data_IF_974691019140
#
_entry.id   IF_974691019140
#
_cell.length_a   1.000
_cell.length_b   1.000
_cell.length_c   1.000
_cell.angle_alpha   90.00
_cell.angle_beta   90.00
_cell.angle_gamma   90.00
#
_symmetry.space_group_name_H-M   'P 1'
#
loop_
_entity.id
_entity.type
_entity.pdbx_description
1 polymer ?
#
# COMPACT_ATOMS: atom_id res chain seq x y z
N UNK A 1 -23.23 35.49 -23.81
CA UNK A 1 -23.05 36.48 -22.75
C UNK A 1 -21.78 35.60 -22.55
N UNK A 2 -20.68 36.11 -22.43
CA UNK A 2 -19.09 35.98 -21.86
C UNK A 2 -18.23 34.74 -22.54
N UNK A 3 -17.43 34.68 -23.88
CA UNK A 3 -16.44 34.13 -23.46
C UNK A 3 -15.05 34.64 -22.93
N UNK A 4 -13.96 33.76 -22.04
CA UNK A 4 -13.11 34.38 -21.59
C UNK A 4 -11.46 33.48 -22.59
N UNK A 5 -11.48 34.98 -23.51
CA UNK A 5 -10.28 35.39 -23.58
C UNK A 5 -8.85 34.63 -23.47
N UNK A 6 -8.20 34.92 -24.45
CA UNK A 6 -6.83 34.30 -24.72
C UNK A 6 -5.48 34.12 -23.74
N UNK A 7 -4.56 33.87 -24.32
CA UNK A 7 -3.31 33.14 -24.60
C UNK A 7 -2.67 34.43 -23.81
N UNK A 8 -1.72 34.78 -22.56
CA UNK A 8 -0.70 35.69 -22.47
C UNK A 8 0.59 35.02 -22.25
N UNK A 9 1.63 34.88 -22.96
CA UNK A 9 2.84 34.66 -22.82
C UNK A 9 3.48 35.64 -21.69
N UNK A 10 4.23 35.14 -20.49
CA UNK A 10 4.69 36.05 -19.33
C UNK A 10 6.34 35.94 -20.05
N UNK A 11 6.79 36.64 -20.81
CA UNK A 11 8.30 37.29 -21.13
C UNK A 11 8.75 38.55 -19.91
N UNK A 12 9.95 37.90 -19.92
CA UNK A 12 10.44 38.75 -18.63
C UNK A 12 10.94 40.14 -19.23
N UNK A 13 10.87 41.50 -18.47
CA UNK A 13 11.88 42.29 -18.86
C UNK A 13 13.25 42.63 -18.80
N UNK A 14 13.64 42.88 -20.08
CA UNK A 14 14.74 42.93 -19.74
C UNK A 14 15.54 44.59 -19.50
N UNK A 15 16.49 44.93 -18.74
CA UNK A 15 16.94 46.40 -18.26
C UNK A 15 18.01 46.39 -19.43
N UNK A 16 17.29 47.69 -19.85
CA UNK A 16 18.37 47.94 -20.90
C UNK A 16 18.90 49.18 -20.17
N UNK A 17 20.31 49.21 -21.35
CA UNK A 17 21.61 50.47 -20.83
C UNK A 17 22.47 50.41 -22.22
N UNK A 18 22.55 51.15 -22.95
CA UNK A 18 22.80 51.75 -24.29
C UNK A 18 24.12 51.69 -24.92
N UNK A 19 24.32 51.25 -26.30
CA UNK A 19 25.45 52.06 -27.57
C UNK A 19 26.74 51.59 -26.96
N UNK A 20 27.59 51.33 -28.08
CA UNK A 20 28.48 51.88 -29.21
C UNK A 20 29.03 51.27 -30.21
N UNK A 21 29.17 51.14 -31.45
CA UNK A 21 30.25 51.25 -32.46
C UNK A 21 30.35 49.63 -32.61
N UNK A 22 29.97 49.40 -34.24
CA UNK A 22 30.57 49.63 -35.52
C UNK A 22 31.52 48.42 -35.99
N UNK A 23 31.14 47.47 -37.17
CA UNK A 23 31.87 46.83 -37.74
C UNK A 23 32.22 45.87 -37.73
N UNK A 24 32.39 44.13 -38.51
CA UNK A 24 32.33 44.21 -39.52
C UNK A 24 31.95 42.65 -40.05
N UNK A 25 31.83 42.34 -41.64
CA UNK A 25 31.44 40.92 -42.05
C UNK A 25 32.94 39.83 -42.02
N UNK A 26 32.72 38.75 -41.83
CA UNK A 26 33.15 37.65 -42.84
C UNK A 26 33.18 36.36 -42.12
N UNK A 27 32.76 35.54 -42.74
CA UNK A 27 33.47 33.87 -42.82
C UNK A 27 33.55 32.94 -41.47
N UNK A 28 32.71 31.78 -41.84
CA UNK A 28 32.74 30.69 -41.46
C UNK A 28 33.89 30.12 -40.83
N UNK A 29 34.16 29.05 -40.04
CA UNK A 29 34.84 28.08 -39.63
C UNK A 29 33.91 27.16 -38.08
N UNK A 30 34.33 26.11 -38.39
CA UNK A 30 33.15 25.26 -37.08
C UNK A 30 33.80 24.80 -35.58
N UNK A 31 32.96 24.98 -34.67
CA UNK A 31 33.28 24.83 -33.54
C UNK A 31 33.07 22.96 -33.44
N UNK A 32 33.94 22.50 -33.31
CA UNK A 32 34.02 21.21 -32.36
C UNK A 32 32.87 21.22 -31.17
N UNK A 33 32.10 20.71 -31.35
CA UNK A 33 31.17 20.55 -29.86
C UNK A 33 31.85 19.22 -29.19
N UNK A 34 33.06 20.11 -27.66
CA UNK A 34 33.34 18.99 -27.30
C UNK A 34 32.11 18.68 -26.39
N UNK A 35 32.16 17.05 -26.00
CA UNK A 35 30.87 16.71 -25.38
C UNK A 35 31.51 16.45 -24.08
N UNK A 36 30.46 17.05 -23.08
CA UNK A 36 30.67 16.66 -21.58
C UNK A 36 29.62 15.18 -21.16
N UNK A 37 30.67 14.02 -21.27
CA UNK A 37 30.42 13.01 -21.19
C UNK A 37 29.44 13.35 -19.60
N UNK A 38 28.53 12.45 -18.94
CA UNK A 38 28.29 11.91 -17.27
C UNK A 38 27.72 12.81 -16.42
N UNK A 39 26.25 13.20 -16.80
CA UNK A 39 25.30 12.67 -15.71
C UNK A 39 24.08 12.71 -16.08
N UNK A 40 23.56 13.06 -17.56
CA UNK A 40 22.14 12.88 -18.17
C UNK A 40 21.60 11.24 -17.90
N UNK A 41 22.62 10.45 -18.32
CA UNK A 41 22.26 9.10 -18.58
C UNK A 41 21.38 8.14 -17.30
N UNK A 42 21.89 8.38 -16.02
CA UNK A 42 21.66 8.28 -15.08
C UNK A 42 20.68 8.62 -14.16
N UNK A 43 20.28 9.91 -14.64
CA UNK A 43 18.99 10.80 -14.36
C UNK A 43 17.82 10.19 -15.15
N UNK A 44 17.89 10.24 -16.30
CA UNK A 44 16.93 9.39 -17.05
C UNK A 44 16.54 7.70 -16.73
N UNK A 45 17.81 7.13 -16.44
CA UNK A 45 17.12 5.56 -16.12
C UNK A 45 16.70 5.66 -14.64
N UNK A 46 16.47 7.08 -13.66
CA UNK A 46 15.95 6.71 -12.58
C UNK A 46 14.27 7.23 -13.09
N UNK A 47 14.05 8.11 -13.91
CA UNK A 47 13.05 8.69 -14.37
C UNK A 47 12.30 7.69 -14.90
N UNK A 48 12.45 6.71 -15.70
CA UNK A 48 12.30 5.77 -16.52
C UNK A 48 11.56 4.47 -15.58
N UNK A 49 12.47 4.09 -14.31
CA UNK A 49 12.26 3.23 -14.00
C UNK A 49 11.03 3.42 -12.98
N UNK A 50 10.56 4.75 -12.16
CA UNK A 50 9.77 5.36 -11.44
C UNK A 50 8.33 5.12 -12.49
N UNK A 51 8.44 5.61 -14.12
CA UNK A 51 7.47 5.88 -14.51
C UNK A 51 6.90 4.35 -14.77
N UNK A 52 7.98 3.34 -15.23
CA UNK A 52 7.32 1.71 -15.28
C UNK A 52 6.99 1.63 -14.15
N UNK A 53 7.52 1.89 -12.85
CA UNK A 53 6.50 1.29 -11.76
C UNK A 53 4.61 2.08 -11.73
N UNK A 54 5.10 3.40 -11.59
CA UNK A 54 3.77 3.71 -12.12
C UNK A 54 2.85 3.44 -12.91
N UNK A 55 3.26 3.23 -13.91
CA UNK A 55 2.66 1.88 -14.86
C UNK A 55 2.05 0.56 -14.71
N UNK A 56 3.33 -0.43 -13.57
CA UNK A 56 2.67 -1.76 -13.33
C UNK A 56 1.65 -1.38 -12.23
N UNK A 57 1.44 -0.24 -11.52
CA UNK A 57 0.38 -0.14 -10.37
C UNK A 57 -0.55 0.49 -10.92
N UNK A 58 -0.81 1.30 -12.00
CA UNK A 58 -1.90 2.05 -12.35
C UNK A 58 -2.76 1.55 -13.91
N UNK A 59 -2.30 0.54 -14.30
CA UNK A 59 -2.25 -0.71 -15.42
C UNK A 59 -2.36 -1.90 -15.33
N UNK A 60 -2.26 -1.98 -13.98
CA UNK A 60 -2.42 -3.71 -13.65
C UNK A 60 -3.86 -3.95 -13.62
N UNK A 61 -4.27 -5.10 -14.29
CA UNK A 61 -5.76 -5.50 -14.39
C UNK A 61 -6.26 -5.34 -13.16
N UNK A 62 -5.56 -5.59 -11.97
CA UNK A 62 -6.79 -5.11 -10.89
C UNK A 62 -7.38 -3.84 -10.93
N UNK A 63 -5.97 -3.14 -10.98
CA UNK A 63 -6.39 -1.41 -10.40
C UNK A 63 -7.75 -0.78 -11.68
N UNK A 64 -7.08 -1.38 -13.03
CA UNK A 64 -8.06 -0.79 -13.91
C UNK A 64 -9.99 -1.26 -13.99
N UNK A 65 -9.92 -2.36 -13.62
CA UNK A 65 -11.47 -3.57 -13.31
C UNK A 65 -11.92 -2.74 -11.91
N UNK A 66 -11.20 -2.37 -10.67
CA UNK A 66 -11.24 -1.92 -9.35
C UNK A 66 -11.74 -0.60 -9.58
N UNK A 67 -11.35 0.50 -10.42
CA UNK A 67 -11.44 1.65 -10.93
C UNK A 67 -12.36 1.93 -11.96
N UNK A 68 -12.84 1.10 -12.89
CA UNK A 68 -13.62 1.03 -13.73
C UNK A 68 -14.98 1.00 -12.52
N UNK A 69 -15.18 -0.42 -11.93
CA UNK A 69 -16.36 -0.59 -10.86
C UNK A 69 -16.33 0.65 -10.28
N UNK A 70 -15.61 1.43 -9.57
CA UNK A 70 -15.88 2.55 -8.85
C UNK A 70 -16.31 3.78 -9.38
N UNK A 71 -15.63 3.90 -10.68
CA UNK A 71 -16.47 5.33 -11.83
C UNK A 71 -17.71 4.64 -11.96
N UNK A 72 -18.48 3.80 -12.12
CA UNK A 72 -19.62 3.30 -12.31
C UNK A 72 -20.51 3.30 -11.42
N UNK A 73 -19.98 3.29 -9.35
CA UNK A 73 -20.89 3.78 -8.64
C UNK A 73 -20.63 5.28 -8.40
N UNK A 74 -19.91 5.73 -8.84
CA UNK A 74 -19.76 7.15 -7.68
C UNK A 74 -19.87 7.80 -8.74
N UNK A 75 -19.59 8.44 -10.17
CA UNK A 75 -19.45 9.38 -10.88
C UNK A 75 -20.04 8.46 -12.41
N UNK A 76 -20.97 8.74 -12.59
CA UNK A 76 -21.15 8.41 -14.41
C UNK A 76 -20.64 9.16 -15.23
N UNK A 77 -20.71 10.55 -14.91
CA UNK A 77 -20.02 11.58 -15.81
C UNK A 77 -18.57 11.49 -16.12
N UNK A 78 -17.77 10.56 -15.32
CA UNK A 78 -16.34 10.68 -15.50
C UNK A 78 -16.25 8.75 -15.80
N UNK A 79 -15.59 8.85 -16.95
CA UNK A 79 -15.60 7.01 -17.39
C UNK A 79 -13.69 6.67 -17.72
N UNK A 80 -12.94 7.28 -17.22
CA UNK A 80 -11.54 7.36 -18.41
C UNK A 80 -11.57 5.76 -17.57
N UNK A 81 -12.13 5.43 -16.76
CA UNK A 81 -11.47 3.80 -16.17
C UNK A 81 -12.15 2.76 -17.15
N UNK A 82 -13.94 3.33 -17.09
CA UNK A 82 -14.99 2.87 -17.37
C UNK A 82 -14.48 2.41 -18.98
N UNK A 83 -13.87 3.03 -19.85
CA UNK A 83 -13.85 3.21 -21.47
C UNK A 83 -12.84 2.55 -21.30
N UNK A 84 -11.18 2.77 -20.37
CA UNK A 84 -10.41 2.00 -21.00
C UNK A 84 -11.01 0.28 -20.65
N UNK A 85 -11.80 0.30 -19.59
CA UNK A 85 -11.65 -1.14 -19.29
C UNK A 85 -12.63 -1.91 -20.53
N UNK A 86 -13.59 -0.89 -21.00
CA UNK A 86 -14.45 -1.76 -21.99
C UNK A 86 -13.34 -1.66 -23.24
N UNK A 87 -12.40 -0.83 -23.97
CA UNK A 87 -11.59 -0.77 -24.86
C UNK A 87 -10.78 -2.13 -25.11
N UNK A 88 -10.13 -2.20 -23.38
CA UNK A 88 -9.35 -3.57 -23.20
C UNK A 88 -10.37 -4.81 -23.34
N UNK A 89 -11.65 -4.90 -22.99
CA UNK A 89 -12.33 -5.90 -23.51
C UNK A 89 -12.98 -6.27 -24.77
N UNK A 90 -12.94 -5.04 -25.78
CA UNK A 90 -13.30 -4.99 -26.75
C UNK A 90 -12.39 -5.89 -28.34
N UNK A 91 -11.26 -6.17 -27.29
CA UNK A 91 -10.21 -6.89 -28.17
C UNK A 91 -10.06 -6.31 -29.68
N UNK A 92 -10.49 -5.32 -30.08
CA UNK A 92 -10.40 -4.61 -31.24
C UNK A 92 -9.45 -3.69 -31.59
N UNK A 93 -7.76 -4.22 -32.30
CA UNK A 93 -7.58 -3.10 -32.81
C UNK A 93 -6.15 -2.02 -31.89
N UNK A 94 -6.26 -2.88 -31.11
CA UNK A 94 -5.21 -1.88 -30.02
C UNK A 94 -5.22 -0.61 -29.41
N UNK A 95 -4.67 -0.60 -28.32
CA UNK A 95 -5.27 1.34 -28.25
C UNK A 95 -3.69 1.93 -28.29
N UNK A 96 -3.84 3.32 -29.36
CA UNK A 96 -2.91 4.26 -29.64
C UNK A 96 -2.35 5.04 -27.55
N UNK A 97 -0.78 4.73 -28.00
CA UNK A 97 -0.88 5.41 -26.66
C UNK A 97 -0.93 6.86 -26.88
N UNK A 98 -1.59 7.57 -27.66
CA UNK A 98 -2.08 9.11 -27.12
C UNK A 98 -3.16 8.69 -26.44
N UNK A 99 -4.05 7.96 -26.94
CA UNK A 99 -5.33 7.84 -26.33
C UNK A 99 -5.27 7.18 -24.89
N UNK A 100 -4.46 6.31 -24.81
CA UNK A 100 -3.61 5.61 -23.26
C UNK A 100 -3.58 7.26 -22.69
N UNK A 101 -2.96 8.16 -22.88
CA UNK A 101 -2.58 9.41 -22.00
C UNK A 101 -3.59 10.11 -21.56
N UNK A 102 -4.88 9.95 -22.68
CA UNK A 102 -6.24 10.70 -21.78
C UNK A 102 -6.72 9.52 -21.15
N UNK A 103 -6.60 8.17 -21.41
CA UNK A 103 -7.47 7.37 -20.46
C UNK A 103 -6.96 7.44 -19.09
N UNK A 104 -5.64 7.52 -18.88
CA UNK A 104 -5.34 6.98 -17.38
C UNK A 104 -4.90 8.63 -16.66
N UNK A 105 -5.13 8.58 -15.55
CA UNK A 105 -5.09 9.92 -14.94
C UNK A 105 -3.80 10.07 -14.32
N UNK A 106 -3.49 10.93 -14.91
CA UNK A 106 -1.82 11.37 -14.30
C UNK A 106 -0.97 11.21 -15.40
N UNK A 107 -1.19 10.52 -16.24
CA UNK A 107 -0.27 9.75 -16.77
C UNK A 107 0.61 10.33 -17.61
N UNK A 108 -0.21 11.51 -18.45
CA UNK A 108 0.32 12.83 -19.05
C UNK A 108 0.90 14.01 -18.67
N UNK A 109 0.58 14.20 -16.80
CA UNK A 109 1.56 14.93 -16.55
C UNK A 109 2.97 14.15 -15.74
N UNK A 110 3.25 12.69 -15.71
CA UNK A 110 4.29 12.11 -15.15
C UNK A 110 5.07 11.52 -16.86
N UNK A 111 4.84 11.75 -18.31
CA UNK A 111 5.20 11.43 -19.36
C UNK A 111 4.88 12.42 -20.57
N UNK A 112 5.77 13.09 -20.76
CA UNK A 112 5.83 14.69 -21.34
C UNK A 112 6.04 14.22 -22.82
N UNK A 113 6.17 13.12 -23.31
CA UNK A 113 5.86 12.39 -24.43
C UNK A 113 5.79 11.74 -24.84
N UNK A 114 5.28 10.92 -26.42
CA UNK A 114 4.81 9.90 -26.45
C UNK A 114 6.19 8.30 -26.82
N UNK A 115 7.16 8.87 -27.26
CA UNK A 115 8.51 8.20 -27.55
C UNK A 115 8.72 7.78 -25.73
N UNK A 116 8.69 8.58 -24.85
CA UNK A 116 9.03 8.41 -23.36
C UNK A 116 7.92 7.14 -23.19
N UNK A 117 6.82 7.24 -23.02
CA UNK A 117 5.94 6.55 -22.79
C UNK A 117 6.28 4.94 -23.42
N UNK A 118 6.67 4.59 -25.00
CA UNK A 118 7.07 3.44 -25.47
C UNK A 118 8.19 3.08 -24.93
N UNK A 119 9.09 4.03 -24.63
CA UNK A 119 10.32 3.32 -23.94
C UNK A 119 10.13 2.70 -22.42
N UNK A 120 9.01 3.29 -22.11
CA UNK A 120 8.97 2.53 -20.73
C UNK A 120 7.58 1.61 -21.02
N UNK A 121 7.15 1.96 -21.98
CA UNK A 121 6.28 0.80 -21.76
C UNK A 121 6.92 -1.00 -22.17
N UNK A 122 7.93 -0.33 -23.50
CA UNK A 122 9.36 -1.29 -23.60
C UNK A 122 9.58 -2.09 -22.57
N UNK A 123 9.96 -1.19 -21.65
CA UNK A 123 11.03 -1.45 -20.50
C UNK A 123 10.27 -2.38 -19.86
N UNK A 124 8.71 -1.92 -19.17
CA UNK A 124 7.78 -2.75 -18.86
C UNK A 124 7.61 -3.95 -19.10
N UNK A 125 6.79 -4.24 -20.40
CA UNK A 125 7.06 -5.38 -21.19
C UNK A 125 7.91 -6.82 -21.08
N UNK A 126 9.57 -6.09 -21.36
CA UNK A 126 10.49 -6.51 -20.91
C UNK A 126 10.39 -7.46 -19.86
N UNK A 127 9.76 -7.13 -18.69
CA UNK A 127 10.22 -7.55 -16.96
C UNK A 127 8.52 -7.63 -16.57
N UNK A 128 8.36 -7.21 -16.27
CA UNK A 128 7.14 -7.32 -15.19
C UNK A 128 6.05 -7.18 -15.49
N UNK A 129 5.51 -6.66 -16.60
CA UNK A 129 4.68 -7.24 -17.48
C UNK A 129 4.54 -7.98 -18.83
N UNK A 130 5.09 -8.50 -19.08
CA UNK A 130 5.98 -10.02 -19.65
C UNK A 130 4.12 -10.82 -20.06
N UNK A 131 4.13 -10.71 -21.31
CA UNK A 131 2.65 -11.25 -21.46
C UNK A 131 1.67 -11.11 -21.16
N UNK A 132 1.34 -9.59 -20.74
CA UNK A 132 0.38 -8.58 -20.51
C UNK A 132 -0.18 -7.85 -22.17
N UNK A 133 0.93 -7.50 -22.75
CA UNK A 133 0.44 -6.63 -23.81
C UNK A 133 1.51 -7.08 -24.84
N UNK A 134 0.99 -6.60 -26.30
CA UNK A 134 2.33 -6.31 -27.00
C UNK A 134 2.27 -4.74 -27.54
N UNK A 135 3.35 -4.51 -27.69
CA UNK A 135 3.81 -2.85 -28.33
C UNK A 135 3.98 -2.94 -29.87
N UNK A 136 3.21 -2.09 -30.55
CA UNK A 136 3.90 -2.15 -32.11
C UNK A 136 3.08 -0.64 -32.64
N UNK A 137 4.44 -0.11 -33.17
CA UNK A 137 3.90 1.25 -33.82
C UNK A 137 2.94 2.13 -32.81
N UNK A 138 3.69 2.17 -31.60
CA UNK A 138 2.77 3.07 -30.66
C UNK A 138 1.27 2.68 -30.50
N UNK A 139 0.86 1.37 -30.37
CA UNK A 139 -0.33 0.88 -30.52
C UNK A 139 -0.10 -0.37 -29.22
N UNK A 140 -0.95 -0.61 -27.86
CA UNK A 140 -1.01 -1.54 -27.39
C UNK A 140 -1.86 -2.44 -27.59
N UNK A 141 -1.72 -3.83 -27.37
CA UNK A 141 -2.85 -4.97 -27.75
C UNK A 141 -2.76 -5.31 -26.64
N UNK A 142 -3.66 -5.99 -25.46
CA UNK A 142 -3.79 -6.10 -24.64
C UNK A 142 -4.08 -8.18 -24.57
N UNK A 143 -3.13 -9.22 -23.81
CA UNK A 143 -3.14 -10.61 -24.34
C UNK A 143 -4.63 -10.70 -23.73
N UNK A 144 -4.97 -12.17 -24.18
CA UNK A 144 -6.81 -12.85 -23.66
C UNK A 144 -6.70 -12.33 -22.05
N UNK A 145 -5.36 -13.31 -22.00
CA UNK A 145 -5.65 -13.31 -19.94
C UNK A 145 -6.10 -11.96 -19.59
N UNK A 146 -5.19 -11.06 -19.55
CA UNK A 146 -5.24 -9.70 -18.90
C UNK A 146 -7.22 -9.00 -19.51
N UNK A 147 -6.92 -8.73 -20.52
CA UNK A 147 -8.16 -8.69 -21.04
C UNK A 147 -9.80 -9.56 -20.40
N UNK A 148 -9.63 -11.07 -20.26
CA UNK A 148 -10.17 -11.34 -19.82
C UNK A 148 -10.96 -11.41 -17.91
N UNK A 149 -9.24 -11.53 -17.29
CA UNK A 149 -9.34 -10.87 -15.76
C UNK A 149 -10.35 -9.62 -15.87
N UNK A 150 -10.10 -8.21 -16.72
CA UNK A 150 -10.54 -7.24 -16.44
C UNK A 150 -11.96 -7.30 -16.78
N UNK A 151 -12.19 -7.81 -17.77
CA UNK A 151 -13.66 -8.23 -17.93
C UNK A 151 -14.49 -8.79 -17.22
N UNK A 152 -14.00 -9.49 -16.44
CA UNK A 152 -14.64 -10.52 -15.44
C UNK A 152 -14.93 -9.99 -14.31
N UNK A 153 -13.85 -9.17 -13.50
CA UNK A 153 -13.41 -8.56 -12.47
C UNK A 153 -14.87 -6.91 -12.67
N UNK A 154 -14.77 -6.85 -13.65
CA UNK A 154 -15.75 -5.62 -13.64
C UNK A 154 -17.58 -6.00 -13.62
N UNK A 155 -17.64 -6.94 -14.06
CA UNK A 155 -19.01 -7.85 -14.70
C UNK A 155 -19.14 -8.58 -12.85
N UNK A 156 -18.08 -9.11 -12.11
CA UNK A 156 -18.07 -9.70 -10.67
C UNK A 156 -19.35 -8.96 -10.37
N UNK A 157 -20.64 -9.75 -9.22
CA UNK A 157 -21.20 -9.46 -8.51
C UNK A 157 -20.11 -9.33 -6.94
N UNK A 158 -19.73 -10.16 -6.95
CA UNK A 158 -18.29 -10.70 -6.06
C UNK A 158 -17.04 -11.30 -6.83
N UNK A 159 -16.09 -10.04 -5.65
CA UNK A 159 -14.66 -9.85 -6.25
C UNK A 159 -13.86 -11.61 -6.46
N UNK A 160 -14.15 -11.96 -5.06
CA UNK A 160 -13.94 -13.50 -4.55
C UNK A 160 -14.02 -14.67 -5.64
N UNK A 161 -15.17 -14.50 -6.47
CA UNK A 161 -15.93 -15.71 -7.30
C UNK A 161 -15.19 -15.57 -8.72
N UNK A 162 -14.67 -14.34 -8.82
CA UNK A 162 -13.75 -13.94 -9.97
C UNK A 162 -12.32 -14.04 -10.13
N UNK A 163 -11.79 -13.45 -8.98
CA UNK A 163 -10.40 -13.72 -8.73
C UNK A 163 -9.96 -15.00 -8.36
N UNK A 164 -10.69 -15.93 -7.32
CA UNK A 164 -10.77 -17.24 -6.58
C UNK A 164 -9.94 -17.96 -7.34
N UNK A 165 -10.12 -18.78 -8.68
CA UNK A 165 -9.99 -19.18 -9.32
C UNK A 165 -8.94 -18.97 -10.12
N UNK A 166 -7.85 -17.75 -9.87
CA UNK A 166 -6.58 -17.20 -10.56
C UNK A 166 -5.89 -16.60 -9.39
N UNK A 167 -5.97 -17.17 -8.26
CA UNK A 167 -5.57 -16.82 -6.70
C UNK A 167 -4.10 -17.92 -6.72
N UNK A 168 -2.67 -17.88 -6.56
CA UNK A 168 -1.98 -18.35 -6.10
C UNK A 168 -1.86 -17.88 -4.98
N UNK A 169 -1.32 -18.19 -3.67
CA UNK A 169 -0.43 -18.32 -1.94
C UNK A 169 0.42 -18.84 -2.43
N UNK A 170 1.89 -17.91 -2.32
CA UNK A 170 3.10 -17.80 -2.49
C UNK A 170 3.67 -17.24 -1.29
N UNK A 171 4.80 -18.39 -0.76
CA UNK A 171 5.36 -18.26 0.53
C UNK A 171 6.77 -18.68 0.11
N UNK A 172 7.78 -18.19 0.72
CA UNK A 172 9.51 -18.04 1.00
C UNK A 172 9.84 -17.21 -0.71
N UNK A 173 9.22 -16.14 -1.09
CA UNK A 173 10.10 -15.06 -1.98
C UNK A 173 10.98 -14.78 -1.73
N UNK A 174 12.63 -14.78 -2.72
CA UNK A 174 14.12 -14.83 -1.75
C UNK A 174 13.91 -13.26 -1.18
N UNK A 175 14.38 -12.73 -0.38
CA UNK A 175 14.65 -11.41 0.43
C UNK A 175 15.16 -10.04 -0.59
N UNK A 176 16.01 -10.66 -1.61
CA UNK A 176 15.97 -9.98 -2.81
C UNK A 176 15.08 -9.18 -3.26
N UNK A 177 13.48 -9.35 -3.12
CA UNK A 177 12.52 -9.41 -4.08
C UNK A 177 11.81 -8.54 -3.63
N UNK A 178 12.33 -7.02 -3.53
CA UNK A 178 11.91 -5.67 -2.49
C UNK A 178 10.43 -5.13 -3.11
N UNK A 179 10.38 -5.38 -4.60
CA UNK A 179 8.68 -4.11 -5.38
C UNK A 179 7.73 -5.50 -5.69
N UNK A 180 6.52 -5.01 -6.03
CA UNK A 180 5.67 -5.61 -6.71
C UNK A 180 5.97 -6.25 -8.24
N UNK A 181 6.76 -4.94 -8.97
CA UNK A 181 7.43 -5.95 -10.26
C UNK A 181 8.31 -6.65 -10.15
N UNK A 182 9.19 -6.17 -9.19
CA UNK A 182 10.70 -8.03 -8.81
C UNK A 182 9.41 -8.82 -8.31
N UNK A 183 8.57 -9.01 -7.47
CA UNK A 183 7.88 -10.14 -7.06
C UNK A 183 7.23 -10.95 -8.56
N UNK A 184 6.31 -10.32 -9.20
CA UNK A 184 5.56 -10.03 -10.57
C UNK A 184 6.63 -11.11 -11.92
N UNK A 185 7.72 -10.11 -11.56
CA UNK A 185 9.14 -10.43 -12.89
C UNK A 185 9.42 -12.39 -11.97
N UNK A 186 9.68 -12.29 -10.41
CA UNK A 186 10.32 -13.27 -10.36
C UNK A 186 9.30 -14.72 -10.49
N UNK A 187 8.02 -14.78 -9.92
CA UNK A 187 6.62 -15.77 -10.13
C UNK A 187 6.78 -15.76 -11.69
N UNK A 188 7.03 -15.13 -12.32
CA UNK A 188 6.75 -15.29 -14.12
C UNK A 188 8.10 -15.91 -14.37
N UNK A 189 9.16 -15.91 -13.71
CA UNK A 189 10.08 -16.92 -14.50
C UNK A 189 9.76 -18.00 -14.26
N UNK A 190 9.50 -18.50 -12.62
CA UNK A 190 9.15 -19.70 -12.19
C UNK A 190 8.13 -20.48 -12.87
N UNK A 191 7.29 -19.43 -13.36
CA UNK A 191 6.45 -20.40 -14.54
C UNK A 191 6.97 -20.44 -16.03
N UNK A 192 8.27 -20.56 -16.53
CA UNK A 192 8.91 -20.93 -17.17
C UNK A 192 10.27 -20.11 -17.32
N UNK A 193 10.93 -19.87 -18.31
CA UNK A 193 12.14 -20.00 -19.33
C UNK A 193 11.23 -20.63 -20.47
N UNK A 194 10.34 -19.45 -20.69
CA UNK A 194 9.82 -19.42 -22.39
C UNK A 194 8.25 -20.07 -22.40
N UNK A 195 7.94 -19.99 -21.52
CA UNK A 195 5.96 -20.19 -21.36
C UNK A 195 5.51 -18.52 -21.00
N UNK A 196 5.04 -18.02 -22.62
CA UNK A 196 4.21 -16.44 -22.07
C UNK A 196 3.14 -16.79 -21.72
N UNK A 197 3.15 -16.65 -20.59
CA UNK A 197 1.46 -15.87 -19.74
C UNK A 197 1.78 -15.07 -18.61
N UNK A 198 1.41 -14.10 -18.28
CA UNK A 198 1.44 -13.15 -17.41
C UNK A 198 1.06 -13.59 -15.67
N UNK A 199 2.24 -13.15 -14.89
CA UNK A 199 1.41 -12.95 -13.88
C UNK A 199 0.63 -11.54 -13.72
N UNK A 200 -0.45 -11.31 -13.57
CA UNK A 200 -1.29 -10.44 -13.28
C UNK A 200 -1.80 -9.30 -12.66
N UNK A 201 -0.62 -9.78 -10.88
CA UNK A 201 -1.14 -8.86 -9.93
C UNK A 201 -0.49 -9.71 -8.83
N UNK A 202 -0.40 -8.65 -7.77
CA UNK A 202 0.38 -9.16 -6.79
C UNK A 202 -0.20 -8.41 -5.48
N UNK A 203 -1.17 -9.33 -4.69
CA UNK A 203 -1.97 -9.03 -3.37
C UNK A 203 -1.18 -9.35 -2.37
N UNK A 204 -1.03 -8.61 -1.13
CA UNK A 204 -0.56 -9.10 -0.47
C UNK A 204 -1.61 -9.31 0.74
N UNK A 205 -1.41 -9.97 1.17
CA UNK A 205 -2.17 -11.16 2.28
C UNK A 205 -3.37 -10.55 3.31
N UNK A 206 -2.85 -9.25 3.71
CA UNK A 206 -3.92 -8.50 4.29
C UNK A 206 -4.81 -7.70 3.57
N UNK A 207 -4.61 -7.67 1.89
CA UNK A 207 -5.63 -6.80 1.54
C UNK A 207 -6.25 -7.94 0.48
N UNK A 208 -6.08 -9.12 0.53
CA UNK A 208 -7.06 -10.75 0.00
C UNK A 208 -7.64 -11.15 1.54
N UNK A 209 -7.57 -10.64 2.52
CA UNK A 209 -8.22 -10.75 3.75
C UNK A 209 -9.20 -9.77 4.01
N UNK A 210 -9.01 -8.73 3.41
CA UNK A 210 -9.90 -7.34 3.47
C UNK A 210 -11.08 -7.34 2.65
N UNK A 211 -10.20 -7.33 1.22
CA UNK A 211 -10.71 -7.41 0.03
C UNK A 211 -11.82 -8.51 -0.28
N UNK A 212 -11.59 -9.91 -0.32
CA UNK A 212 -12.02 -11.21 -0.38
C UNK A 212 -12.93 -11.73 0.67
N UNK A 213 -12.47 -11.40 1.88
CA UNK A 213 -13.17 -11.90 2.87
C UNK A 213 -13.93 -11.17 3.96
N UNK A 214 -14.21 -9.80 3.50
CA UNK A 214 -14.71 -8.53 4.16
C UNK A 214 -15.85 -7.64 3.60
N UNK A 215 -15.62 -7.58 1.83
CA UNK A 215 -16.04 -6.99 1.58
C UNK A 215 -16.60 -5.95 1.70
N UNK A 216 -14.72 -5.19 1.61
CA UNK A 216 -14.29 -3.74 2.05
C UNK A 216 -13.51 -3.23 1.03
N UNK A 217 -13.76 -1.60 0.08
CA UNK A 217 -12.97 -1.10 -0.65
C UNK A 217 -11.11 -1.70 -0.40
N UNK A 218 -10.38 -1.33 -1.65
CA UNK A 218 -9.34 -1.67 -1.22
C UNK A 218 -8.27 -0.94 -1.53
N UNK A 219 -7.47 0.11 -0.90
CA UNK A 219 -6.48 0.37 -1.15
C UNK A 219 -5.19 -0.44 -1.41
N UNK A 220 -4.91 -0.45 -3.05
CA UNK A 220 -3.36 -1.42 -3.21
C UNK A 220 -2.43 -0.47 -2.89
N UNK A 221 -1.82 -0.81 -1.52
CA UNK A 221 -0.82 0.02 -0.88
C UNK A 221 0.27 0.00 -1.37
N UNK A 222 1.32 1.38 -1.44
CA UNK A 222 2.42 0.72 -2.47
C UNK A 222 3.47 0.63 -2.27
N UNK A 223 3.41 -0.78 -0.84
CA UNK A 223 5.05 -1.31 -0.19
C UNK A 223 4.73 -2.88 -0.17
N UNK A 224 5.58 -3.29 -1.03
CA UNK A 224 5.70 -5.05 -0.77
C UNK A 224 6.52 -4.72 0.23
N UNK A 225 5.86 -5.78 0.99
CA UNK A 225 6.39 -6.07 2.62
C UNK A 225 7.35 -7.59 2.95
N UNK A 226 6.96 -8.61 1.76
CA UNK A 226 6.63 -10.00 2.17
C UNK A 226 7.17 -10.65 1.66
N UNK A 227 7.99 -11.71 2.20
CA UNK A 227 8.60 -13.12 1.67
C UNK A 227 7.20 -13.54 0.88
N UNK A 228 6.15 -13.32 0.92
CA UNK A 228 4.80 -14.36 0.40
C UNK A 228 3.68 -13.02 0.16
N UNK A 229 2.78 -13.91 -0.59
CA UNK A 229 1.41 -13.01 -0.79
C UNK A 229 0.62 -13.68 -2.21
N UNK A 230 -0.27 -13.22 -2.52
CA UNK A 230 -1.22 -13.67 -3.46
C UNK A 230 -0.69 -13.14 -4.81
N UNK A 231 -0.69 -14.07 -6.00
CA UNK A 231 -0.50 -13.77 -7.10
C UNK A 231 -1.70 -13.70 -8.22
N UNK A 232 -2.19 -13.31 -8.82
CA UNK A 232 -3.04 -13.39 -10.24
C UNK A 232 -2.40 -13.99 -11.14
N UNK A 233 -2.65 -15.14 -11.70
CA UNK A 233 -2.34 -15.91 -12.68
C UNK A 233 -3.63 -16.05 -14.00
N UNK A 234 -3.43 -16.84 -15.15
CA UNK A 234 -4.29 -17.46 -15.50
C UNK A 234 -4.66 -18.79 -14.71
N UNK A 235 -6.01 -19.44 -14.83
CA UNK A 235 -6.34 -20.62 -13.77
C UNK A 235 -5.32 -21.63 -14.16
N UNK A 236 -5.27 -22.10 -15.11
CA UNK A 236 -4.16 -23.14 -15.29
C UNK A 236 -2.72 -23.24 -15.11
N UNK A 237 -2.39 -22.02 -14.69
CA UNK A 237 -1.08 -21.72 -13.97
C UNK A 237 -1.21 -21.84 -12.79
N UNK A 238 -2.32 -21.77 -12.07
CA UNK A 238 -2.22 -21.62 -10.45
C UNK A 238 -1.94 -23.14 -10.67
N UNK A 239 -3.09 -23.85 -11.00
CA UNK A 239 -2.49 -24.90 -10.80
C UNK A 239 -1.31 -25.89 -11.21
N UNK A 240 -0.83 -25.63 -12.21
CA UNK A 240 0.96 -25.65 -13.00
C UNK A 240 1.76 -25.36 -11.39
N UNK A 241 1.50 -24.10 -11.11
CA UNK A 241 2.70 -23.80 -9.92
C UNK A 241 2.40 -24.46 -8.74
N UNK A 242 1.50 -24.93 -8.49
CA UNK A 242 0.98 -25.64 -7.00
C UNK A 242 1.25 -26.67 -7.43
N UNK A 243 1.44 -27.51 -7.93
CA UNK A 243 1.67 -28.51 -8.33
C UNK A 243 2.98 -29.04 -8.64
N UNK A 244 3.81 -27.56 -8.83
CA UNK A 244 5.26 -28.01 -9.37
C UNK A 244 6.35 -27.44 -7.81
N UNK A 245 5.44 -26.31 -7.25
CA UNK A 245 6.10 -25.68 -5.91
C UNK A 245 4.76 -25.99 -4.88
N UNK A 246 4.84 -27.30 -4.26
CA UNK A 246 3.57 -27.79 -3.46
C UNK A 246 3.70 -27.41 -2.00
N UNK A 247 2.89 -26.75 -0.93
CA UNK A 247 2.92 -26.53 -0.11
C UNK A 247 3.29 -27.63 1.03
N UNK A 248 4.16 -28.35 1.44
CA UNK A 248 5.30 -29.46 1.88
C UNK A 248 5.49 -28.98 3.30
N UNK A 249 5.14 -28.82 4.10
CA UNK A 249 5.98 -28.59 5.40
C UNK A 249 6.53 -29.46 5.86
N UNK A 250 7.10 -30.96 5.67
CA UNK A 250 7.93 -31.59 5.78
C UNK A 250 9.13 -31.15 4.99
N UNK A 251 9.23 -30.17 4.17
CA UNK A 251 9.87 -30.07 3.49
C UNK A 251 11.07 -28.90 3.84
N UNK A 252 10.67 -28.09 5.33
CA UNK A 252 11.28 -27.37 6.21
C UNK A 252 12.87 -27.77 6.51
N UNK A 253 13.28 -28.85 6.24
CA UNK A 253 14.43 -28.83 6.93
C UNK A 253 16.07 -28.76 6.37
N UNK A 254 15.36 -28.15 4.51
CA UNK A 254 16.76 -27.86 4.48
C UNK A 254 17.25 -25.85 4.09
N UNK A 255 18.48 -26.31 4.23
CA UNK A 255 18.58 -24.51 4.23
C UNK A 255 18.55 -23.40 3.81
N UNK A 256 17.95 -23.72 2.10
CA UNK A 256 17.27 -23.24 1.31
C UNK A 256 15.95 -23.51 1.20
N UNK A 257 14.90 -22.45 2.19
CA UNK A 257 13.84 -22.70 2.17
C UNK A 257 12.89 -22.65 0.55
N UNK A 258 12.55 -24.05 -0.06
CA UNK A 258 11.95 -23.96 -1.31
C UNK A 258 10.59 -23.22 -1.38
N UNK A 259 10.12 -21.91 -2.12
CA UNK A 259 9.20 -21.44 -2.85
C UNK A 259 8.16 -22.97 -2.50
N UNK A 260 7.12 -22.08 -1.94
CA UNK A 260 5.99 -23.25 -1.35
C UNK A 260 4.62 -22.61 -2.17
N UNK A 261 3.72 -22.83 -2.80
CA UNK A 261 2.41 -22.51 -3.35
C UNK A 261 1.37 -23.21 -2.81
N UNK A 262 0.16 -23.09 -2.80
CA UNK A 262 -1.41 -22.78 -2.39
C UNK A 262 -2.29 -21.94 -3.42
N UNK A 263 -3.05 -23.01 -4.06
CA UNK A 263 -4.31 -22.39 -4.47
C UNK A 263 -5.79 -22.13 -3.61
N UNK A 264 -5.95 -21.21 -4.25
CA UNK A 264 -7.12 -20.56 -3.42
C UNK A 264 -7.74 -21.62 -2.60
N UNK A 265 -8.41 -22.65 -2.88
CA UNK A 265 -9.24 -23.55 -2.20
C UNK A 265 -8.69 -24.30 -1.21
N UNK A 266 -7.32 -25.04 -1.44
CA UNK A 266 -6.44 -25.10 -0.17
C UNK A 266 -5.82 -24.02 0.66
N UNK A 267 -5.92 -22.72 0.02
CA UNK A 267 -5.78 -21.60 1.31
C UNK A 267 -6.79 -21.47 2.02
N UNK A 268 -8.13 -21.48 1.62
CA UNK A 268 -9.41 -21.24 1.88
C UNK A 268 -9.69 -22.30 3.61
N UNK A 269 -8.87 -23.47 2.50
CA UNK A 269 -9.22 -24.91 3.65
C UNK A 269 -7.90 -25.05 4.64
N UNK A 270 -7.15 -24.35 4.83
CA UNK A 270 -5.96 -23.71 5.45
C UNK A 270 -6.17 -23.03 6.34
N UNK A 271 -7.24 -21.97 6.10
CA UNK A 271 -7.89 -20.58 6.77
C UNK A 271 -8.44 -21.20 7.53
N UNK A 272 -9.79 -21.89 7.30
CA UNK A 272 -10.83 -22.40 7.83
C UNK A 272 -10.00 -22.96 9.13
N UNK A 273 -9.33 -23.79 8.76
CA UNK A 273 -8.67 -25.01 10.00
C UNK A 273 -8.21 -24.57 10.67
N UNK A 274 -7.15 -23.39 10.33
CA UNK A 274 -6.33 -22.39 11.16
C UNK A 274 -7.00 -21.48 12.33
N UNK A 275 -8.61 -21.08 11.73
CA UNK A 275 -9.71 -20.43 12.30
C UNK A 275 -9.73 -21.17 13.19
N UNK A 276 -10.44 -22.11 12.94
CA UNK A 276 -11.04 -23.12 13.77
C UNK A 276 -10.50 -24.20 14.62
N UNK A 277 -8.50 -24.13 14.60
CA UNK A 277 -8.03 -24.13 15.72
C UNK A 277 -7.91 -22.78 16.14
N UNK A 278 -7.66 -21.99 16.16
CA UNK A 278 -7.66 -20.60 16.93
C UNK A 278 -9.36 -20.61 17.46
N UNK A 279 -9.91 -20.86 17.23
CA UNK A 279 -11.28 -21.19 17.78
C UNK A 279 -11.57 -22.43 19.04
N UNK A 280 -11.17 -23.36 18.87
CA UNK A 280 -10.85 -24.73 19.76
C UNK A 280 -10.01 -24.42 20.89
N UNK A 281 -8.55 -23.92 20.29
CA UNK A 281 -7.61 -23.27 21.30
C UNK A 281 -7.89 -21.99 21.77
N UNK A 282 -8.68 -20.99 21.45
CA UNK A 282 -9.82 -19.97 22.27
C UNK A 282 -10.17 -20.94 23.25
N UNK A 283 -9.11 -20.71 25.14
CA UNK A 283 -10.07 -21.24 25.77
C UNK A 283 -11.43 -20.97 25.83
N UNK A 284 -12.19 -21.84 26.35
CA UNK A 284 -13.56 -21.51 26.59
C UNK A 284 -13.24 -20.13 27.53
N UNK A 285 -14.19 -19.49 26.92
CA UNK A 285 -14.25 -18.50 27.61
C UNK A 285 -13.39 -17.83 29.04
N UNK A 286 -12.39 -17.93 29.62
CA UNK A 286 -12.30 -18.10 30.90
C UNK A 286 -13.41 -18.05 32.12
N UNK A 287 -13.72 -18.45 32.66
CA UNK A 287 -14.45 -18.34 33.69
C UNK A 287 -13.28 -18.27 34.92
N UNK A 288 -11.65 -17.23 34.36
CA UNK A 288 -11.35 -16.29 35.16
C UNK A 288 -12.33 -15.68 35.67
N UNK A 289 -12.34 -15.40 37.16
CA UNK A 289 -13.13 -14.76 38.06
C UNK A 289 -12.70 -13.60 37.12
N UNK A 290 -13.64 -12.25 37.47
CA UNK A 290 -13.48 -11.29 36.47
C UNK A 290 -12.76 -10.27 36.98
N UNK A 291 -11.25 -10.89 37.56
CA UNK A 291 -10.74 -9.58 38.07
C UNK A 291 -9.65 -8.86 37.72
N UNK A 292 -8.91 -9.15 36.79
CA UNK A 292 -8.07 -8.50 36.52
C UNK A 292 -7.48 -8.81 34.72
N UNK A 293 -8.65 -7.94 33.78
CA UNK A 293 -8.35 -7.10 32.56
C UNK A 293 -7.24 -6.01 32.26
N UNK A 294 -6.21 -6.93 32.91
CA UNK A 294 -4.58 -6.29 32.58
C UNK A 294 -4.41 -6.04 31.46
N UNK A 295 -4.53 -6.61 30.42
CA UNK A 295 -4.18 -6.26 29.08
C UNK A 295 -4.62 -4.90 28.64
N UNK A 296 -5.73 -4.50 29.26
CA UNK A 296 -6.59 -3.09 29.04
C UNK A 296 -5.62 -2.19 29.35
N UNK A 297 -4.67 -2.16 30.18
CA UNK A 297 -3.84 -1.13 30.99
C UNK A 297 -4.51 -0.59 32.53
N UNK A 298 -4.35 0.62 32.95
CA UNK A 298 -5.26 1.34 33.51
C UNK A 298 -5.45 2.68 33.09
N UNK A 299 -6.43 3.24 33.09
CA UNK A 299 -6.82 4.58 32.60
C UNK A 299 -6.49 5.50 33.67
N UNK A 300 -5.62 6.72 33.68
CA UNK A 300 -5.17 7.62 34.39
C UNK A 300 -5.29 9.34 33.97
N UNK A 301 -6.01 10.20 35.02
CA UNK A 301 -6.13 11.54 34.49
C UNK A 301 -5.29 12.46 34.68
N UNK A 302 -5.42 12.60 33.85
CA UNK A 302 -4.60 14.75 34.35
C UNK A 302 -5.19 15.63 33.95
N UNK A 303 -5.75 16.09 34.58
CA UNK A 303 -6.87 17.40 34.74
C UNK A 303 -5.87 18.62 34.19
N UNK A 304 -6.92 19.70 33.63
CA UNK A 304 -5.69 20.71 32.88
C UNK A 304 -6.78 21.56 33.24
N UNK A 305 -6.62 23.31 33.88
CA UNK A 305 -5.09 23.40 34.04
C UNK A 305 -4.89 22.82 35.49
N UNK A 306 -3.45 22.45 35.89
CA UNK A 306 -2.99 22.29 36.97
C UNK A 306 -2.37 23.31 37.43
N UNK A 307 -1.92 23.55 38.89
CA UNK A 307 -1.05 24.80 38.86
C UNK A 307 0.24 24.54 39.35
N UNK A 308 0.63 23.05 39.85
CA UNK A 308 2.14 22.89 40.67
C UNK A 308 1.80 21.61 40.01
N UNK A 309 3.20 21.22 39.89
CA UNK A 309 4.09 19.66 39.94
C UNK A 309 4.82 19.94 38.58
N UNK A 310 5.15 18.47 38.48
CA UNK A 310 6.61 17.74 37.81
C UNK A 310 6.75 17.59 36.34
N UNK A 311 4.82 17.58 36.01
CA UNK A 311 4.97 17.40 34.69
C UNK A 311 4.79 18.83 33.46
N UNK A 312 5.23 19.25 32.66
CA UNK A 312 5.07 20.90 31.76
C UNK A 312 3.94 20.09 30.80
N UNK A 313 3.11 21.08 30.19
CA UNK A 313 2.13 21.18 29.15
C UNK A 313 1.93 22.45 28.69
N UNK A 314 2.87 22.77 27.31
CA UNK A 314 3.02 23.89 26.74
C UNK A 314 1.59 24.48 26.86
N UNK A 315 1.40 25.93 27.11
CA UNK A 315 0.64 26.95 26.82
C UNK A 315 0.11 27.00 25.41
N UNK A 316 -1.21 26.99 24.81
CA UNK A 316 -1.28 26.91 23.54
C UNK A 316 -0.71 25.58 22.25
N UNK A 317 -1.53 25.53 21.01
CA UNK A 317 -1.42 24.02 20.49
C UNK A 317 -2.87 23.45 20.29
N UNK A 318 -2.70 22.57 19.03
CA UNK A 318 -3.68 21.95 18.92
C UNK A 318 -3.30 20.23 19.86
N UNK A 319 -4.45 20.25 20.50
CA UNK A 319 -4.42 18.89 21.47
C UNK A 319 -5.04 17.40 21.44
N UNK A 320 -4.04 17.85 20.14
CA UNK A 320 -3.94 16.05 19.03
C UNK A 320 -3.60 14.89 20.17
N UNK A 321 -3.55 14.32 19.94
CA UNK A 321 -2.53 12.55 20.08
C UNK A 321 -1.32 13.00 19.68
N UNK A 322 -0.69 13.86 18.53
CA UNK A 322 0.65 14.04 18.19
C UNK A 322 1.25 14.87 19.32
N UNK A 323 0.03 15.84 19.95
CA UNK A 323 0.81 16.77 20.85
C UNK A 323 1.19 16.38 22.13
N UNK A 324 0.42 15.00 22.87
CA UNK A 324 0.45 14.42 23.68
C UNK A 324 1.99 13.75 23.85
N UNK A 325 2.05 13.14 22.66
CA UNK A 325 3.02 12.51 22.50
C UNK A 325 4.37 13.19 22.00
N UNK A 326 4.31 14.15 21.85
CA UNK A 326 5.36 15.02 21.90
C UNK A 326 6.32 15.20 23.05
N UNK A 327 4.95 15.88 24.09
CA UNK A 327 5.23 16.89 25.08
C UNK A 327 4.83 16.22 26.49
N UNK A 328 4.15 15.57 26.41
CA UNK A 328 4.28 14.59 27.97
C UNK A 328 4.28 13.44 27.57
N UNK A 329 4.24 12.42 26.77
CA UNK A 329 4.75 11.28 26.85
C UNK A 329 6.11 10.93 27.20
N UNK A 330 7.07 11.73 26.82
CA UNK A 330 8.67 11.78 26.95
C UNK A 330 9.27 12.07 28.81
N UNK A 331 7.89 13.01 29.45
CA UNK A 331 8.14 13.32 30.57
C UNK A 331 7.60 11.99 31.39
N UNK A 332 6.27 11.46 31.34
CA UNK A 332 5.94 10.07 31.88
C UNK A 332 7.07 8.80 31.77
N UNK A 333 7.42 8.92 30.64
CA UNK A 333 8.25 7.78 30.27
C UNK A 333 9.87 7.81 31.06
N UNK A 334 10.16 9.22 31.30
CA UNK A 334 11.43 9.35 31.47
C UNK A 334 11.51 8.87 33.21
N UNK A 335 10.31 8.71 34.08
CA UNK A 335 9.85 8.07 35.31
C UNK A 335 9.81 6.67 35.11
N UNK A 336 8.42 5.99 33.90
CA UNK A 336 8.58 4.87 33.94
C UNK A 336 8.53 4.50 32.54
N UNK A 337 9.48 4.00 32.15
CA UNK A 337 9.86 3.33 30.60
C UNK A 337 9.03 2.90 29.81
N UNK A 338 8.12 2.76 28.96
CA UNK A 338 7.75 2.23 27.98
C UNK A 338 6.02 2.26 28.87
N UNK A 339 5.42 3.49 29.66
CA UNK A 339 4.53 3.01 30.28
C UNK A 339 3.19 2.97 29.79
N UNK A 340 3.61 4.11 28.70
CA UNK A 340 2.20 5.10 28.21
C UNK A 340 1.83 4.11 26.77
N UNK A 341 0.92 3.28 26.28
CA UNK A 341 0.01 3.04 24.98
C UNK A 341 -0.67 3.91 24.24
N UNK A 342 -1.27 4.98 24.88
CA UNK A 342 -2.23 5.73 24.17
C UNK A 342 -2.86 7.11 25.49
N UNK A 343 -2.75 8.18 24.75
CA UNK A 343 -3.62 9.30 24.94
C UNK A 343 -4.14 10.37 24.46
N UNK A 344 -5.21 10.23 24.98
CA UNK A 344 -6.51 12.04 24.24
C UNK A 344 -6.33 12.82 25.18
N UNK A 345 -7.18 13.69 24.71
CA UNK A 345 -8.18 14.37 25.20
C UNK A 345 -9.38 13.69 26.04
N UNK A 346 -9.54 14.11 27.35
CA UNK A 346 -10.74 13.70 27.99
C UNK A 346 -11.17 14.78 28.72
N UNK A 347 -12.82 15.45 28.36
CA UNK A 347 -13.03 16.23 28.66
C UNK A 347 -12.01 17.52 29.01
N UNK A 348 -11.89 18.02 29.99
CA UNK A 348 -11.07 19.35 30.83
C UNK A 348 -9.95 19.04 31.11
N UNK A 349 -9.38 17.22 30.65
CA UNK A 349 -7.79 17.15 31.07
C UNK A 349 -7.66 15.91 30.30
N UNK A 350 -6.60 15.18 30.03
CA UNK A 350 -6.05 13.70 29.44
C UNK A 350 -6.09 12.81 30.13
N UNK A 351 -7.05 11.99 29.31
CA UNK A 351 -6.72 10.26 29.65
C UNK A 351 -5.66 9.90 28.85
N UNK A 352 -4.82 9.34 30.12
CA UNK A 352 -3.57 8.42 29.57
C UNK A 352 -3.69 7.43 29.75
N UNK A 353 -3.67 6.31 29.23
CA UNK A 353 -4.23 4.93 28.72
C UNK A 353 -2.39 3.91 29.10
N UNK A 354 -2.32 3.09 30.26
CA UNK A 354 -0.82 2.34 30.45
C UNK A 354 -0.91 1.26 29.54
N UNK A 355 0.31 1.07 29.67
CA UNK A 355 0.31 -0.13 28.85
C UNK A 355 0.04 -1.46 29.82
N UNK A 356 0.26 -1.47 31.17
CA UNK A 356 0.10 -2.13 32.30
C UNK A 356 -0.32 -1.54 33.28
N UNK A 357 -1.43 -2.52 34.07
CA UNK A 357 -2.08 -1.83 35.49
C UNK A 357 -0.73 -1.18 36.40
N UNK A 358 0.43 -2.17 36.46
CA UNK A 358 1.74 -1.88 37.56
C UNK A 358 2.44 -0.31 36.84
N UNK A 359 2.33 0.07 35.65
CA UNK A 359 2.66 1.06 35.09
C UNK A 359 1.85 2.52 35.94
N UNK A 360 0.41 2.08 35.94
CA UNK A 360 -0.41 3.16 36.33
C UNK A 360 -0.06 3.29 37.84
N UNK A 361 0.24 2.63 38.67
CA UNK A 361 0.67 2.36 39.92
C UNK A 361 2.02 2.85 40.37
N UNK A 362 3.10 3.10 39.61
CA UNK A 362 4.19 3.34 39.29
C UNK A 362 4.24 5.02 39.12
N UNK A 363 3.56 5.24 37.87
CA UNK A 363 3.20 6.77 37.50
C UNK A 363 2.32 7.28 38.63
N UNK A 364 1.66 6.75 39.38
CA UNK A 364 0.99 7.37 40.36
C UNK A 364 1.77 7.84 41.52
N UNK A 365 2.74 7.04 41.76
CA UNK A 365 3.63 7.10 42.96
C UNK A 365 4.85 8.32 43.04
N UNK A 366 4.97 8.48 41.58
CA UNK A 366 5.85 9.64 40.87
C UNK A 366 5.45 10.78 40.42
N UNK A 367 4.37 10.98 40.36
CA UNK A 367 3.99 11.65 39.58
C UNK A 367 2.05 12.37 40.21
N UNK A 368 2.00 12.87 41.35
CA UNK A 368 0.86 13.52 42.17
C UNK A 368 -0.10 14.31 41.29
N UNK A 369 0.05 14.89 40.06
CA UNK A 369 -1.18 15.30 39.32
C UNK A 369 -1.77 14.25 38.72
N UNK A 370 -1.67 12.87 38.57
CA UNK A 370 -2.17 12.08 38.46
C UNK A 370 -2.97 11.23 38.85
N UNK A 371 -4.80 11.45 38.51
CA UNK A 371 -5.65 10.81 39.07
C UNK A 371 -6.00 9.21 38.42
N UNK A 372 -5.98 8.37 39.29
CA UNK A 372 -6.78 6.94 38.96
C UNK A 372 -8.43 7.12 38.40
N UNK A 373 -8.68 7.41 37.03
CA UNK A 373 -9.86 6.91 36.27
C UNK A 373 -10.89 5.70 37.53
N UNK A 374 -11.98 6.17 38.14
CA UNK A 374 -12.85 5.17 38.45
C UNK A 374 -13.46 4.40 37.81
N UNK A 375 -13.48 2.75 38.39
CA UNK A 375 -13.33 1.85 37.18
C UNK A 375 -15.03 1.56 36.18
N UNK A 376 -15.88 2.22 36.97
CA UNK A 376 -17.03 2.42 35.79
C UNK A 376 -16.79 3.49 34.85
N UNK A 377 -16.19 4.41 34.97
CA UNK A 377 -15.87 5.54 33.54
C UNK A 377 -14.87 5.05 33.40
N UNK A 378 -13.79 4.29 33.99
CA UNK A 378 -12.88 3.59 32.51
C UNK A 378 -13.76 2.65 31.70
N UNK A 379 -14.28 1.34 32.42
CA UNK A 379 -15.04 0.76 31.43
C UNK A 379 -15.99 1.27 30.08
N UNK A 380 -16.31 2.27 30.21
CA UNK A 380 -17.01 3.04 29.76
C UNK A 380 -16.34 3.87 28.52
N UNK A 381 -15.14 4.48 28.57
CA UNK A 381 -14.37 5.61 28.16
C UNK A 381 -13.43 4.25 27.23
N UNK A 382 -13.22 3.00 27.65
CA UNK A 382 -12.45 1.75 26.88
C UNK A 382 -13.40 1.16 25.80
N UNK A 383 -14.58 1.50 26.30
CA UNK A 383 -15.57 0.78 24.70
C UNK A 383 -15.79 2.01 23.60
N UNK A 384 -15.81 3.68 23.98
CA UNK A 384 -15.10 4.48 23.19
C UNK A 384 -14.07 4.43 22.13
N UNK A 385 -13.18 4.01 22.85
CA UNK A 385 -11.86 3.72 22.31
C UNK A 385 -11.65 3.70 20.61
N UNK A 386 -11.00 4.09 19.90
CA UNK A 386 -10.96 3.88 18.39
C UNK A 386 -10.74 2.30 18.51
N UNK A 387 -11.13 1.76 17.55
CA UNK A 387 -10.97 0.43 17.51
C UNK A 387 -9.88 -0.23 17.15
N UNK A 388 -8.67 0.55 16.54
CA UNK A 388 -7.13 0.30 16.52
C UNK A 388 -6.69 -0.09 17.98
N UNK A 389 -6.85 0.88 18.75
CA UNK A 389 -6.18 1.10 20.08
C UNK A 389 -6.86 -0.59 21.18
N UNK A 390 -8.24 -0.80 20.64
CA UNK A 390 -8.72 -2.04 21.30
C UNK A 390 -7.90 -3.14 20.67
N UNK A 391 -7.74 -3.70 19.51
CA UNK A 391 -7.46 -4.50 18.70
C UNK A 391 -5.89 -4.48 18.94
N UNK A 392 -5.14 -3.05 19.20
CA UNK A 392 -3.49 -3.33 19.59
C UNK A 392 -3.52 -3.97 21.30
N UNK A 393 -4.37 -3.42 21.95
CA UNK A 393 -4.21 -3.90 23.18
C UNK A 393 -4.64 -5.48 22.93
N UNK A 394 -5.64 -5.93 22.22
CA UNK A 394 -5.94 -7.48 22.33
C UNK A 394 -4.70 -8.48 21.60
N UNK A 395 -4.52 -8.06 20.34
CA UNK A 395 -2.86 -8.26 20.09
C UNK A 395 -1.95 -8.75 20.96
N UNK A 396 -1.39 -7.78 21.84
CA UNK A 396 -0.43 -7.51 23.18
C UNK A 396 -0.79 -8.76 23.97
N UNK A 397 -2.04 -8.90 24.05
CA UNK A 397 -2.53 -9.89 24.95
C UNK A 397 -1.97 -11.34 24.37
N UNK A 398 -2.72 -11.52 22.89
CA UNK A 398 -2.26 -13.06 22.34
C UNK A 398 -0.52 -12.92 22.36
N UNK A 399 0.15 -11.79 22.26
CA UNK A 399 1.36 -12.28 21.70
C UNK A 399 2.74 -12.15 22.96
N UNK A 400 2.03 -11.82 24.40
CA UNK A 400 2.71 -12.06 25.83
C UNK A 400 2.07 -13.51 26.26
N UNK A 401 0.41 -14.08 26.19
CA UNK A 401 0.68 -15.79 26.40
C UNK A 401 0.95 -16.01 25.43
N UNK A 402 1.67 -16.06 24.63
CA UNK A 402 1.81 -16.94 23.29
C UNK A 402 3.77 -17.50 24.07
N UNK A 403 4.19 -16.48 25.23
CA UNK A 403 5.64 -16.24 25.40
C UNK A 403 5.55 -17.12 27.04
N UNK A 404 4.38 -17.41 27.15
CA UNK A 404 4.23 -18.18 28.59
C UNK A 404 3.79 -19.47 28.77
N UNK A 405 4.07 -19.77 27.72
CA UNK A 405 3.63 -21.41 26.96
C UNK A 405 4.97 -21.37 26.93
#
# INVERSE_FOLDING_TARGET
MFVPRKLQKRTHPGRAQPRTGEHDQDACAPQTHETPAGPSLAVDAGKLERLVEFLHTVLSPLHVALAARDEERTHPASTPWSDLAAAIAARGSGIHLARLLQLVPGLATRCKSISLLEAALTTWQAGAAAGWFSLEAFRITWSDGYADIVRHLVAAKEIAEALGPRLAYIECIPPAVRTRAQATEYVARLLKAGAGGGVFGVLEPAVVQHALMADKTVELGARWVSGRGFFVLDARRVEHLCDTHPWDLAQRVHREEPVRCLSWPQWERLHAMYTAHQLAQRPAAPSVKMEHKWWRGTMLLLCLPFREGSLHVPEGGDRTVGFWNRHLKPQLERGVPESIAYMHMHQDGVAIRTAHPVYATQLLAHFAQLDRMPPRDEDDLWCQLPAKVQTAAHTRLLTLDRKLI
#
